data_IF_905512772022
#
_entry.id   IF_905512772022
#
_cell.length_a   1.000
_cell.length_b   1.000
_cell.length_c   1.000
_cell.angle_alpha   90.00
_cell.angle_beta   90.00
_cell.angle_gamma   90.00
#
_symmetry.space_group_name_H-M   'P 1'
#
loop_
_entity.id
_entity.type
_entity.pdbx_description
1 polymer ?
#
# COMPACT_ATOMS: atom_id res chain seq x y z
N UNK A 1 13.72 -7.98 -16.09
CA UNK A 1 13.03 -6.65 -16.87
C UNK A 1 11.95 -6.31 -16.35
N UNK A 2 11.10 -5.20 -15.76
CA UNK A 2 10.45 -4.89 -15.43
C UNK A 2 9.29 -4.64 -16.32
N UNK A 3 8.08 -5.12 -16.08
CA UNK A 3 6.54 -4.47 -17.11
C UNK A 3 6.47 -3.04 -16.53
N UNK A 4 6.86 -2.39 -17.43
CA UNK A 4 6.64 -0.73 -17.14
C UNK A 4 5.13 -0.24 -17.23
N UNK A 5 4.78 -0.92 -18.77
CA UNK A 5 2.95 -0.63 -18.53
C UNK A 5 2.32 -1.03 -17.54
N UNK A 6 2.80 -2.25 -16.94
CA UNK A 6 1.96 -2.56 -15.54
C UNK A 6 2.46 -1.31 -14.41
N UNK A 7 3.49 -0.67 -14.31
CA UNK A 7 3.68 0.03 -13.33
C UNK A 7 3.59 0.68 -13.25
N UNK A 8 2.97 1.85 -14.36
CA UNK A 8 2.03 2.79 -14.23
C UNK A 8 0.74 2.18 -14.48
N UNK A 9 0.42 1.59 -15.02
CA UNK A 9 -0.68 1.04 -14.61
C UNK A 9 -1.68 0.99 -13.40
N UNK A 10 -0.73 -0.17 -12.56
CA UNK A 10 -0.71 -0.66 -10.95
C UNK A 10 -0.90 0.77 -9.81
N UNK A 11 0.53 1.48 -10.69
CA UNK A 11 0.46 3.06 -9.68
C UNK A 11 -0.99 3.42 -9.58
N UNK A 12 -0.97 4.00 -10.70
CA UNK A 12 -2.19 4.60 -10.91
C UNK A 12 -4.08 4.07 -10.57
N UNK A 13 -3.65 3.24 -10.01
CA UNK A 13 -5.04 2.60 -9.82
C UNK A 13 -4.70 2.13 -8.01
N UNK A 14 -3.53 1.64 -7.62
CA UNK A 14 -3.37 1.23 -5.93
C UNK A 14 -3.82 2.26 -5.24
N UNK A 15 -4.22 3.38 -5.20
CA UNK A 15 -5.33 3.53 -4.06
C UNK A 15 -6.75 4.13 -4.68
N UNK A 16 -7.27 3.77 -5.68
CA UNK A 16 -8.67 3.68 -6.20
C UNK A 16 -9.36 3.59 -4.96
N UNK A 17 -9.43 2.87 -4.24
CA UNK A 17 -10.56 2.89 -3.08
C UNK A 17 -10.68 3.78 -2.12
N UNK A 18 -9.85 4.96 -2.08
CA UNK A 18 -9.76 5.88 -0.63
C UNK A 18 -10.93 6.47 -0.95
N UNK A 19 -11.77 6.41 -1.71
CA UNK A 19 -13.17 7.47 -1.72
C UNK A 19 -14.56 6.91 -1.05
N UNK A 20 -14.13 5.64 -0.53
CA UNK A 20 -15.15 4.82 0.26
C UNK A 20 -14.79 5.43 2.02
N UNK A 21 -13.83 5.59 1.92
CA UNK A 21 -13.28 5.90 3.29
C UNK A 21 -12.96 6.79 3.87
N UNK A 22 -13.25 7.12 5.15
CA UNK A 22 -13.75 8.31 6.43
C UNK A 22 -12.19 8.56 6.73
N UNK A 23 -11.59 9.80 5.35
CA UNK A 23 -10.71 10.23 5.69
C UNK A 23 -10.49 12.13 5.12
N UNK A 24 -11.43 12.69 5.74
CA UNK A 24 -11.69 14.08 5.83
C UNK A 24 -10.17 15.24 5.47
N UNK A 25 -8.85 14.37 5.77
CA UNK A 25 -7.50 15.24 5.52
C UNK A 25 -6.92 14.59 4.35
N UNK A 26 -8.19 14.29 3.55
CA UNK A 26 -7.63 14.13 2.45
C UNK A 26 -9.00 14.14 1.18
N UNK A 27 -9.98 14.34 1.86
CA UNK A 27 -11.41 15.03 1.57
C UNK A 27 -12.16 13.82 0.97
N UNK A 28 -12.13 12.61 1.23
CA UNK A 28 -12.66 11.45 1.73
C UNK A 28 -14.05 11.58 2.24
N UNK A 29 -15.05 11.20 2.07
CA UNK A 29 -16.30 11.57 2.98
C UNK A 29 -16.94 9.98 2.94
N UNK A 30 -16.23 9.10 2.63
CA UNK A 30 -16.98 7.75 2.80
C UNK A 30 -17.03 7.11 4.09
N UNK A 31 -17.67 5.76 4.79
CA UNK A 31 -17.83 5.36 5.84
C UNK A 31 -16.70 4.38 6.40
N UNK A 32 -16.37 3.78 5.30
CA UNK A 32 -14.94 2.64 5.96
C UNK A 32 -13.61 3.74 6.45
N UNK A 33 -13.61 2.42 7.28
CA UNK A 33 -12.24 2.64 7.82
C UNK A 33 -10.72 3.15 7.00
N UNK A 34 -10.12 3.82 6.91
CA UNK A 34 -9.05 4.00 6.09
C UNK A 34 -7.98 2.72 5.77
N UNK A 35 -7.66 2.34 6.46
CA UNK A 35 -6.79 0.94 6.34
C UNK A 35 -7.97 -0.28 5.41
N UNK A 36 -9.01 -0.23 5.09
CA UNK A 36 -9.88 -0.69 4.07
C UNK A 36 -9.14 -0.81 2.76
N UNK A 37 -8.63 0.56 2.23
CA UNK A 37 -8.97 1.21 1.19
C UNK A 37 -8.46 1.01 0.26
N UNK A 38 -6.88 -0.66 0.69
CA UNK A 38 -6.47 -1.41 -0.05
C UNK A 38 -7.29 -2.63 -0.63
N UNK A 39 -8.09 -3.19 0.17
CA UNK A 39 -9.26 -4.19 -0.14
C UNK A 39 -10.28 -3.79 -1.04
N UNK A 40 -10.74 -2.29 -0.61
CA UNK A 40 -11.80 -1.75 -1.45
C UNK A 40 -11.78 -1.73 -2.81
N UNK A 41 -10.19 -1.20 -2.84
CA UNK A 41 -9.69 -1.04 -4.22
C UNK A 41 -9.35 -2.27 -4.84
N UNK A 42 -9.10 -3.02 -4.30
CA UNK A 42 -8.65 -4.43 -5.21
C UNK A 42 -10.12 -5.53 -5.51
N UNK A 43 -11.48 -4.47 -4.82
CA UNK A 43 -12.43 -5.26 -5.01
C UNK A 43 -12.73 -5.32 -6.46
N UNK A 44 -12.79 -3.39 -6.44
CA UNK A 44 -13.27 -2.76 -7.80
C UNK A 44 -12.42 -2.56 -8.71
N UNK A 45 -10.76 -3.16 -8.71
CA UNK A 45 -10.15 -3.57 -9.58
C UNK A 45 -10.58 -5.16 -10.20
N UNK A 46 -10.49 -5.67 -9.29
CA UNK A 46 -10.92 -7.44 -9.34
C UNK A 46 -12.43 -7.32 -10.25
N UNK A 47 -13.24 -6.66 -9.89
CA UNK A 47 -14.39 -6.69 -10.84
C UNK A 47 -14.39 -6.23 -12.13
N UNK A 48 -13.56 -6.10 -12.44
CA UNK A 48 -13.43 -4.96 -13.59
C UNK A 48 -12.44 -6.17 -14.32
N UNK A 49 -12.07 -6.52 -13.91
CA UNK A 49 -11.04 -8.30 -14.82
C UNK A 49 -9.49 -7.97 -14.47
N UNK A 50 -8.84 -7.29 -13.47
CA UNK A 50 -7.76 -6.81 -13.35
C UNK A 50 -7.04 -7.29 -12.22
N UNK A 51 -6.98 -8.82 -12.22
CA UNK A 51 -6.20 -9.45 -11.01
C UNK A 51 -5.01 -9.29 -10.46
N UNK A 52 -3.92 -8.96 -11.52
CA UNK A 52 -2.64 -8.59 -11.06
C UNK A 52 -2.62 -6.81 -10.34
N UNK A 53 -3.63 -6.19 -11.11
CA UNK A 53 -3.48 -4.77 -10.46
C UNK A 53 -4.58 -4.46 -9.06
N UNK A 54 -5.40 -5.50 -9.00
CA UNK A 54 -6.23 -5.47 -7.75
C UNK A 54 -5.23 -5.94 -6.59
N UNK A 55 -4.03 -6.86 -6.46
CA UNK A 55 -2.93 -7.71 -5.84
C UNK A 55 -1.97 -6.50 -5.28
N UNK A 56 -1.66 -5.67 -6.24
CA UNK A 56 -1.40 -4.03 -6.06
C UNK A 56 -2.07 -3.24 -5.04
N UNK A 57 -3.57 -3.42 -5.35
CA UNK A 57 -3.94 -2.50 -4.22
C UNK A 57 -4.34 -3.04 -2.60
N UNK A 58 -4.24 -4.65 -2.59
CA UNK A 58 -4.43 -5.46 -1.30
C UNK A 58 -3.29 -5.52 -0.94
N UNK A 59 -2.41 -5.13 -1.20
CA UNK A 59 -0.81 -5.27 -0.81
C UNK A 59 0.26 -4.33 -0.81
N UNK A 60 -0.38 -3.11 -0.41
CA UNK A 60 1.02 -1.76 -0.52
C UNK A 60 0.46 -1.51 0.83
N UNK A 61 -0.44 -1.90 2.07
CA UNK A 61 -0.63 -1.32 2.66
C UNK A 61 1.03 -1.62 3.70
N UNK A 62 1.49 -0.32 4.72
CA UNK A 62 3.14 -0.71 4.85
C UNK A 62 3.72 -1.26 3.73
N UNK A 63 4.76 -2.43 4.52
CA UNK A 63 5.47 -3.20 3.40
C UNK A 63 4.53 -4.58 3.32
N UNK A 64 3.35 -4.58 3.30
CA UNK A 64 2.36 -5.75 3.57
C UNK A 64 2.15 -6.11 4.62
N UNK A 65 0.91 -6.69 4.62
CA UNK A 65 0.41 -6.99 5.92
C UNK A 65 0.22 -8.42 5.99
N UNK A 66 0.30 -9.43 7.29
CA UNK A 66 0.30 -10.65 7.36
C UNK A 66 -1.11 -10.97 8.00
N UNK A 67 -1.39 -12.23 8.23
CA UNK A 67 -1.88 -12.35 9.16
C UNK A 67 -1.92 -12.53 11.10
N UNK A 68 -0.93 -12.41 10.90
CA UNK A 68 -0.48 -12.36 12.36
C UNK A 68 -0.30 -10.81 12.72
N UNK A 69 -0.04 -10.38 11.65
CA UNK A 69 -0.08 -8.45 12.40
C UNK A 69 -1.37 -8.25 12.48
N UNK A 70 -2.50 -8.45 11.38
CA UNK A 70 -3.80 -8.09 11.27
C UNK A 70 -4.45 -8.29 12.73
N UNK A 71 -4.33 -9.68 12.92
CA UNK A 71 -4.85 -10.13 14.57
C UNK A 71 -4.02 -9.13 15.71
N UNK A 72 -2.74 -9.20 15.55
CA UNK A 72 -2.15 -8.46 16.40
C UNK A 72 -2.26 -7.11 16.59
N UNK A 73 -2.54 -6.18 15.67
CA UNK A 73 -3.62 -4.74 15.70
C UNK A 73 -5.03 -4.34 15.82
N UNK A 74 -5.54 -6.18 15.76
CA UNK A 74 -7.08 -5.96 15.45
C UNK A 74 -7.55 -5.17 14.43
N UNK A 75 -6.69 -5.03 13.68
CA UNK A 75 -7.29 -4.59 12.24
C UNK A 75 -8.49 -4.45 11.70
N UNK A 76 -9.67 -3.68 10.74
CA UNK A 76 -10.63 -4.09 10.53
C UNK A 76 -10.48 -4.60 9.09
N UNK A 77 -9.53 -5.53 8.81
CA UNK A 77 -9.81 -5.98 7.49
C UNK A 77 -9.83 -7.55 7.29
N UNK A 78 -10.48 -8.20 6.36
CA UNK A 78 -10.61 -9.81 6.10
C UNK A 78 -9.23 -10.14 6.23
N UNK A 79 -9.46 -11.56 6.68
CA UNK A 79 -7.98 -12.00 7.82
C UNK A 79 -7.03 -12.54 6.17
N UNK A 80 -6.18 -12.37 6.27
CA UNK A 80 -4.88 -12.77 5.31
C UNK A 80 -3.47 -12.34 5.05
N UNK A 81 -2.98 -12.79 4.31
CA UNK A 81 -1.67 -12.85 3.63
C UNK A 81 -1.51 -11.56 2.69
N UNK A 82 -1.05 -10.34 3.16
CA UNK A 82 -1.57 -9.43 1.76
C UNK A 82 -0.02 -8.36 1.83
N UNK A 83 1.15 -8.98 1.07
CA UNK A 83 2.05 -8.53 0.95
C UNK A 83 2.76 -8.89 -0.10
N UNK A 84 3.28 -7.73 -0.67
CA UNK A 84 4.12 -7.68 -2.39
C UNK A 84 4.64 -8.97 -2.73
N UNK A 85 4.66 -9.46 -3.64
CA UNK A 85 4.94 -10.94 -4.67
C UNK A 85 5.96 -10.46 -5.54
N UNK A 86 5.37 -9.75 -6.51
CA UNK A 86 6.28 -9.77 -7.64
C UNK A 86 7.07 -8.77 -7.31
N UNK A 87 7.99 -8.26 -8.55
CA UNK A 87 9.06 -7.26 -8.38
C UNK A 87 8.41 -5.98 -8.46
N UNK A 88 7.54 -5.67 -9.43
CA UNK A 88 6.42 -4.64 -9.61
C UNK A 88 5.48 -4.51 -8.53
N UNK A 89 5.05 -5.19 -7.57
CA UNK A 89 4.21 -5.14 -6.15
C UNK A 89 5.27 -4.39 -5.56
N UNK A 90 6.52 -4.57 -5.29
CA UNK A 90 7.76 -4.42 -4.59
C UNK A 90 8.07 -2.68 -4.84
N UNK A 91 8.06 -2.56 -5.99
CA UNK A 91 8.39 -1.76 -6.38
C UNK A 91 7.91 -0.48 -6.14
N UNK A 92 6.31 -0.73 -6.67
CA UNK A 92 5.26 0.37 -6.29
C UNK A 92 4.76 0.13 -4.36
N UNK A 93 5.00 -0.41 -3.83
CA UNK A 93 4.75 -0.19 -2.59
C UNK A 93 6.07 0.46 -2.18
N UNK A 94 7.14 0.11 -2.39
CA UNK A 94 8.40 0.79 -1.93
C UNK A 94 8.30 2.47 -2.44
N UNK A 95 8.08 2.63 -3.72
CA UNK A 95 7.58 4.23 -3.94
C UNK A 95 7.12 4.95 -3.62
N UNK A 96 6.06 4.44 -3.22
CA UNK A 96 4.56 4.38 -2.50
C UNK A 96 4.61 5.35 -1.05
N UNK A 97 5.70 4.81 -0.48
CA UNK A 97 6.27 5.30 1.35
C UNK A 97 7.29 6.63 0.74
N UNK A 98 7.36 7.00 0.19
CA UNK A 98 8.16 8.24 0.08
C UNK A 98 7.20 9.58 -0.98
N UNK A 99 6.03 9.62 -0.88
CA UNK A 99 4.37 10.17 -0.64
C UNK A 99 3.79 10.12 0.27
N UNK A 100 3.37 11.51 0.04
CA UNK A 100 1.67 11.32 1.10
C UNK A 100 0.56 12.03 0.29
N UNK A 101 -0.44 12.14 0.59
CA UNK A 101 -1.67 12.60 -0.09
C UNK A 101 -2.21 14.09 0.52
N UNK A 102 -1.64 13.99 1.88
CA UNK A 102 -1.89 15.19 2.49
C UNK A 102 -0.59 16.60 2.21
N UNK A 103 0.12 15.95 1.48
CA UNK A 103 1.83 16.98 0.87
C UNK A 103 1.87 16.76 -0.24
N UNK A 104 1.04 16.89 -1.67
CA UNK A 104 1.07 17.09 -2.42
C UNK A 104 2.41 17.38 -2.94
N UNK A 105 3.08 16.87 -3.99
CA UNK A 105 4.89 17.64 -4.47
C UNK A 105 5.56 17.76 -3.85
N UNK A 106 5.52 16.87 -2.24
CA UNK A 106 6.81 16.73 -1.83
C UNK A 106 7.02 15.31 -1.32
N UNK A 107 8.17 14.82 -1.70
CA UNK A 107 8.94 13.71 -1.79
C UNK A 107 9.75 13.56 -0.26
N UNK A 108 9.47 12.60 0.59
CA UNK A 108 10.02 12.58 1.89
C UNK A 108 11.25 11.86 1.83
N UNK A 109 12.38 11.99 2.48
CA UNK A 109 13.58 11.95 2.52
C UNK A 109 13.43 10.11 2.96
N UNK A 110 14.66 9.57 2.72
CA UNK A 110 14.66 7.83 2.94
C UNK A 110 14.36 7.75 4.67
N UNK A 111 14.99 8.86 5.50
CA UNK A 111 14.98 8.46 6.70
C UNK A 111 13.10 8.97 7.36
N UNK A 112 12.66 9.94 6.54
CA UNK A 112 10.88 10.24 6.83
C UNK A 112 10.06 8.95 6.40
N UNK A 113 10.43 8.50 5.19
CA UNK A 113 9.69 7.17 4.75
C UNK A 113 9.79 5.95 5.86
N UNK A 114 11.48 5.86 6.31
CA UNK A 114 11.29 4.65 7.11
C UNK A 114 10.85 4.52 8.25
N UNK A 115 10.89 6.21 9.23
CA UNK A 115 9.95 6.27 10.23
C UNK A 115 8.63 6.51 10.31
N UNK A 116 8.27 6.69 8.49
CA UNK A 116 6.36 5.68 8.58
C UNK A 116 6.22 4.68 8.91
N UNK A 117 7.39 3.70 8.40
CA UNK A 117 6.94 2.20 8.29
C UNK A 117 7.15 1.69 10.03
N UNK A 118 7.99 2.33 10.94
CA UNK A 118 7.99 2.03 12.57
C UNK A 118 6.84 1.33 12.80
N UNK A 119 5.48 2.59 12.87
CA UNK A 119 4.24 2.04 13.63
C UNK A 119 3.50 0.64 13.05
N UNK A 120 4.28 0.13 12.00
CA UNK A 120 3.80 -1.21 11.69
C UNK A 120 4.51 -2.20 12.47
N UNK A 121 5.86 -1.55 13.15
CA UNK A 121 6.49 -2.31 13.52
C UNK A 121 7.67 -3.00 13.26
N UNK A 122 8.96 -3.38 13.88
CA UNK A 122 10.26 -4.14 14.04
C UNK A 122 10.77 -4.99 12.56
N UNK A 123 9.73 -5.46 12.53
CA UNK A 123 9.53 -6.75 11.32
C UNK A 123 9.20 -5.73 9.83
N UNK A 124 8.06 -5.19 10.10
CA UNK A 124 7.94 -4.18 8.35
C UNK A 124 9.00 -3.43 8.24
N UNK A 125 9.75 -2.64 9.27
CA UNK A 125 11.12 -1.72 9.07
C UNK A 125 12.02 -2.66 8.45
N UNK A 126 12.35 -4.02 8.90
CA UNK A 126 13.24 -4.58 8.74
C UNK A 126 13.31 -5.11 7.23
N UNK A 127 11.88 -5.27 6.39
CA UNK A 127 11.55 -5.54 4.89
C UNK A 127 11.95 -3.83 4.32
N UNK A 128 11.33 -3.09 4.92
CA UNK A 128 12.07 -1.57 4.44
C UNK A 128 12.67 -1.64 4.37
N UNK A 129 14.07 -1.81 4.97
CA UNK A 129 15.22 -1.67 5.09
C UNK A 129 15.65 -2.89 3.72
N UNK A 130 15.80 -4.01 3.72
CA UNK A 130 16.20 -4.51 3.08
C UNK A 130 15.49 -4.15 1.08
N UNK A 131 14.72 -3.27 0.77
CA UNK A 131 14.24 -3.26 -0.25
C UNK A 131 15.00 -1.45 -0.40
N UNK A 132 15.57 -0.89 0.46
CA UNK A 132 16.44 0.11 0.25
C UNK A 132 17.59 -0.58 -0.10
N UNK A 133 18.35 -1.68 0.20
CA UNK A 133 19.50 -2.33 -0.03
C UNK A 133 19.29 -2.39 -1.89
N UNK A 134 18.14 -2.76 -2.23
CA UNK A 134 17.51 -3.34 -3.69
C UNK A 134 17.59 -2.28 -4.25
N UNK A 135 16.60 -1.35 -3.92
CA UNK A 135 16.58 -0.29 -5.12
C UNK A 135 17.05 0.92 -5.01
N UNK A 136 17.58 1.27 -3.88
CA UNK A 136 18.80 2.29 -3.63
C UNK A 136 20.33 2.11 -3.74
#
# INVERSE_FOLDING_TARGET
NLDKDFLFEASMLHDIGIFKTDAPGICCTGTEPYIRHGQIGAEIVRNEGYEKHALVCERHTGVGLTRESIAKFNLPIKMGDYFPVSMEEKVICFADKFYSKTKLYKEKTLAEARRSIERFGEDQVAIFDEWCKMFL
#
